data_IF_684187341514
#
_entry.id   IF_684187341514
#
_cell.length_a   1.000
_cell.length_b   1.000
_cell.length_c   1.000
_cell.angle_alpha   90.00
_cell.angle_beta   90.00
_cell.angle_gamma   90.00
#
_symmetry.space_group_name_H-M   'P 1'
#
loop_
_entity.id
_entity.type
_entity.pdbx_description
1 polymer ?
#
# COMPACT_ATOMS: atom_id res chain seq x y z
N UNK A 1 -10.29 -16.03 7.31
CA UNK A 1 -10.56 -17.76 6.78
C UNK A 1 -10.49 -17.18 5.06
N UNK A 2 -9.08 -17.36 4.47
CA UNK A 2 -8.65 -17.66 3.12
C UNK A 2 -8.15 -18.76 2.77
N UNK A 3 -7.84 -19.69 3.89
CA UNK A 3 -7.03 -20.99 3.74
C UNK A 3 -8.36 -21.86 3.12
N UNK A 4 -9.27 -21.68 3.22
CA UNK A 4 -10.22 -22.98 3.09
C UNK A 4 -10.88 -22.59 1.19
N UNK A 5 -10.61 -21.18 0.55
CA UNK A 5 -10.68 -20.81 -0.48
C UNK A 5 -10.03 -21.90 -1.98
N UNK A 6 -8.62 -22.79 -1.32
CA UNK A 6 -8.04 -23.47 -1.95
C UNK A 6 -8.51 -24.66 -2.41
N UNK A 7 -9.31 -25.02 -1.54
CA UNK A 7 -10.34 -26.28 -1.89
C UNK A 7 -11.73 -25.89 -2.37
N UNK A 8 -12.24 -24.93 -2.68
CA UNK A 8 -13.18 -24.51 -2.67
C UNK A 8 -13.77 -25.16 -3.78
N UNK A 9 -13.08 -24.66 -5.39
CA UNK A 9 -13.17 -25.69 -6.64
C UNK A 9 -13.44 -27.42 -6.54
N UNK A 10 -12.49 -27.57 -5.79
CA UNK A 10 -12.21 -29.37 -5.38
C UNK A 10 -13.50 -29.96 -4.47
N UNK A 11 -14.13 -28.77 -3.39
CA UNK A 11 -15.24 -29.23 -3.03
C UNK A 11 -16.04 -29.01 -3.56
N UNK A 12 -16.76 -27.85 -4.58
CA UNK A 12 -18.01 -27.92 -5.24
C UNK A 12 -18.17 -29.00 -6.51
N UNK A 13 -16.61 -29.60 -6.91
CA UNK A 13 -16.92 -31.06 -7.91
C UNK A 13 -17.76 -32.20 -7.37
N UNK A 14 -17.73 -31.91 -6.14
CA UNK A 14 -18.70 -33.41 -5.43
C UNK A 14 -20.29 -32.78 -5.18
N UNK A 15 -20.70 -31.59 -6.16
CA UNK A 15 -22.05 -31.51 -5.76
C UNK A 15 -22.45 -30.64 -4.90
N UNK A 16 -21.76 -29.88 -4.03
CA UNK A 16 -21.67 -28.67 -3.33
C UNK A 16 -21.87 -27.28 -3.68
N UNK A 17 -22.60 -26.46 -3.35
CA UNK A 17 -22.59 -24.61 -3.38
C UNK A 17 -21.36 -24.00 -2.63
N UNK A 18 -20.57 -23.28 -3.06
CA UNK A 18 -19.91 -22.33 -2.16
C UNK A 18 -20.58 -21.01 -2.38
N UNK A 19 -20.40 -20.35 -1.30
CA UNK A 19 -20.92 -18.32 -1.57
C UNK A 19 -20.18 -17.99 -1.36
N UNK A 20 -19.80 -16.92 -2.19
CA UNK A 20 -18.82 -15.42 -1.89
C UNK A 20 -19.58 -14.66 -0.83
N UNK A 21 -19.01 -14.06 -0.27
CA UNK A 21 -19.50 -12.99 0.97
C UNK A 21 -20.70 -11.95 0.52
N UNK A 22 -20.82 -11.68 -1.04
CA UNK A 22 -21.68 -11.26 -1.50
C UNK A 22 -23.15 -12.00 -1.85
N UNK A 23 -22.90 -13.37 -2.33
CA UNK A 23 -23.75 -14.22 -2.36
C UNK A 23 -24.31 -14.50 -0.61
N UNK A 24 -23.84 -14.74 -0.03
CA UNK A 24 -24.34 -15.47 1.42
C UNK A 24 -24.93 -13.74 1.98
N UNK A 25 -24.45 -12.65 2.05
CA UNK A 25 -25.29 -11.48 2.27
C UNK A 25 -27.15 -11.25 1.39
N UNK A 26 -26.47 -11.70 0.50
CA UNK A 26 -28.18 -11.71 0.09
C UNK A 26 -28.89 -12.53 0.35
N UNK A 27 -28.56 -13.79 0.51
CA UNK A 27 -28.91 -15.16 1.41
C UNK A 27 -29.87 -14.59 2.64
N UNK A 28 -28.98 -13.76 3.34
CA UNK A 28 -29.03 -13.73 4.69
C UNK A 28 -30.34 -12.57 4.09
N UNK A 29 -29.95 -11.40 3.52
CA UNK A 29 -31.23 -10.34 3.52
C UNK A 29 -32.30 -10.65 2.50
N UNK A 30 -32.51 -11.66 1.88
CA UNK A 30 -33.27 -12.39 1.66
C UNK A 30 -34.23 -13.13 2.70
N UNK A 31 -34.24 -13.22 3.66
CA UNK A 31 -34.76 -13.84 4.89
C UNK A 31 -35.09 -12.54 5.89
N UNK A 32 -35.00 -10.99 5.50
CA UNK A 32 -35.65 -9.79 5.40
C UNK A 32 -36.53 -9.37 5.12
N UNK A 33 -36.92 -10.25 3.44
CA UNK A 33 -38.31 -9.35 2.86
C UNK A 33 -39.13 -9.95 3.83
N UNK A 34 -40.45 -8.62 3.67
CA UNK A 34 -41.68 -8.86 4.33
C UNK A 34 -42.55 -10.24 4.41
N UNK A 35 -42.65 -10.89 3.51
CA UNK A 35 -43.52 -12.60 3.18
C UNK A 35 -42.65 -13.52 4.49
N UNK A 36 -41.05 -13.50 4.17
CA UNK A 36 -40.92 -14.02 5.58
C UNK A 36 -40.79 -13.24 6.79
N UNK A 37 -40.68 -12.12 7.30
CA UNK A 37 -40.67 -11.49 8.63
C UNK A 37 -41.99 -11.96 8.67
N UNK A 38 -43.58 -11.86 8.28
CA UNK A 38 -44.66 -12.13 8.74
C UNK A 38 -44.84 -13.45 9.36
N UNK A 39 -44.04 -14.23 8.66
CA UNK A 39 -43.93 -15.84 9.06
C UNK A 39 -42.91 -15.72 10.12
N UNK A 40 -42.00 -15.39 10.52
CA UNK A 40 -41.87 -15.20 11.29
C UNK A 40 -41.35 -14.53 13.08
N UNK A 41 -42.58 -13.73 12.71
CA UNK A 41 -43.43 -13.13 14.11
C UNK A 41 -44.46 -14.39 14.73
N UNK A 42 -45.09 -15.32 14.01
CA UNK A 42 -45.86 -16.27 14.06
C UNK A 42 -44.65 -18.07 14.66
N UNK A 43 -44.01 -18.05 14.10
CA UNK A 43 -43.41 -19.06 14.24
C UNK A 43 -41.72 -19.04 13.85
N UNK A 44 -40.83 -19.98 14.59
CA UNK A 44 -39.60 -19.81 14.94
C UNK A 44 -38.94 -20.65 13.18
N UNK A 45 -38.44 -19.34 12.25
CA UNK A 45 -37.93 -20.24 11.11
C UNK A 45 -36.42 -20.83 11.22
N UNK A 46 -36.21 -22.03 10.26
CA UNK A 46 -34.98 -22.57 10.64
C UNK A 46 -34.87 -22.15 8.80
N UNK A 47 -33.63 -21.52 8.65
CA UNK A 47 -33.08 -21.30 6.99
C UNK A 47 -31.94 -22.05 6.98
N UNK A 48 -31.60 -23.46 6.44
CA UNK A 48 -30.78 -23.64 5.51
C UNK A 48 -29.85 -23.40 4.42
N UNK A 49 -28.84 -22.35 4.89
CA UNK A 49 -28.06 -21.70 3.62
C UNK A 49 -26.55 -22.60 3.25
N UNK A 50 -26.49 -23.57 4.05
CA UNK A 50 -25.29 -24.47 3.42
C UNK A 50 -24.77 -24.98 2.65
N UNK A 51 -25.57 -24.71 1.39
CA UNK A 51 -25.27 -25.03 0.15
C UNK A 51 -25.05 -26.66 0.10
N UNK A 52 -26.19 -27.44 0.50
CA UNK A 52 -25.61 -29.09 0.60
C UNK A 52 -24.88 -29.65 1.29
N UNK A 53 -23.95 -28.86 2.35
CA UNK A 53 -22.91 -29.85 2.62
C UNK A 53 -23.24 -30.87 3.78
N UNK A 54 -24.12 -30.80 4.17
CA UNK A 54 -24.98 -31.99 4.85
C UNK A 54 -24.97 -33.02 4.39
N UNK A 55 -24.78 -33.40 2.61
CA UNK A 55 -24.99 -34.52 2.16
C UNK A 55 -23.97 -34.83 1.88
N UNK A 56 -22.89 -34.63 2.17
CA UNK A 56 -21.35 -35.47 2.30
C UNK A 56 -21.01 -36.03 3.74
N UNK A 57 -20.94 -37.64 3.55
CA UNK A 57 -20.32 -37.70 4.98
C UNK A 57 -18.92 -37.36 4.76
N UNK A 58 -18.77 -37.20 6.19
CA UNK A 58 -17.14 -37.29 6.51
C UNK A 58 -16.18 -35.65 5.66
N UNK A 59 -17.20 -34.64 5.80
CA UNK A 59 -16.60 -33.48 4.57
C UNK A 59 -14.67 -33.04 5.00
N UNK A 60 -14.93 -33.81 6.52
CA UNK A 60 -13.44 -33.11 6.99
C UNK A 60 -12.15 -34.04 7.01
N UNK A 61 -12.36 -35.33 6.40
CA UNK A 61 -11.75 -36.21 5.81
C UNK A 61 -11.38 -36.16 3.80
N UNK A 62 -12.76 -35.48 3.50
CA UNK A 62 -12.19 -35.45 1.74
C UNK A 62 -11.40 -33.20 1.61
N UNK A 63 -12.27 -32.85 3.00
CA UNK A 63 -11.25 -31.82 2.64
C UNK A 63 -9.95 -31.81 2.96
N UNK A 64 -9.49 -32.07 4.03
CA UNK A 64 -7.80 -32.69 4.11
C UNK A 64 -7.10 -33.51 3.12
N UNK A 65 -8.31 -34.36 2.55
CA UNK A 65 -7.37 -35.17 1.39
C UNK A 65 -7.35 -34.32 0.00
N UNK A 66 -8.28 -33.50 -0.14
CA UNK A 66 -8.09 -32.04 -0.97
C UNK A 66 -7.07 -31.34 -0.66
N UNK A 67 -6.58 -30.70 0.17
CA UNK A 67 -5.69 -30.13 1.12
C UNK A 67 -4.19 -31.13 0.67
N UNK A 68 -4.11 -31.94 1.26
CA UNK A 68 -2.57 -32.90 0.83
C UNK A 68 -2.64 -33.08 -0.35
N UNK A 69 -3.56 -33.25 -1.24
CA UNK A 69 -3.39 -33.47 -3.03
C UNK A 69 -2.81 -32.34 -3.52
N UNK A 70 -3.46 -31.50 -3.21
CA UNK A 70 -3.24 -30.06 -3.69
C UNK A 70 -1.79 -29.66 -2.87
N UNK A 71 -0.97 -29.62 -1.98
CA UNK A 71 0.20 -28.90 -1.32
C UNK A 71 1.26 -30.42 -2.16
N UNK A 72 0.67 -31.30 -1.49
CA UNK A 72 1.57 -32.46 -2.58
C UNK A 72 1.90 -32.27 -3.96
N UNK A 73 1.11 -31.93 -5.07
CA UNK A 73 1.34 -31.40 -6.65
C UNK A 73 2.26 -30.13 -6.51
N UNK A 74 1.80 -29.07 -5.48
CA UNK A 74 3.03 -28.05 -5.43
C UNK A 74 4.26 -27.90 -5.34
N UNK A 75 4.11 -28.91 -3.95
CA UNK A 75 5.94 -29.31 -3.71
C UNK A 75 6.43 -29.98 -4.31
N UNK A 76 5.83 -31.08 -4.92
CA UNK A 76 5.98 -31.55 -6.64
C UNK A 76 6.81 -30.45 -7.85
N UNK A 77 6.01 -29.70 -7.86
CA UNK A 77 6.10 -28.70 -8.82
C UNK A 77 7.29 -27.98 -8.03
N UNK A 78 7.23 -27.44 -7.06
CA UNK A 78 8.15 -26.46 -7.10
C UNK A 78 9.80 -27.57 -6.72
N UNK A 79 10.11 -28.44 -6.46
CA UNK A 79 11.07 -29.58 -6.78
C UNK A 79 11.14 -29.48 -8.22
N UNK A 80 10.25 -29.72 -8.80
CA UNK A 80 10.87 -29.90 -10.38
C UNK A 80 11.36 -28.69 -10.70
N UNK A 81 10.62 -27.66 -10.81
CA UNK A 81 11.28 -26.21 -10.93
C UNK A 81 12.31 -25.58 -10.32
N UNK A 82 12.78 -26.17 -9.19
CA UNK A 82 14.21 -25.80 -8.39
C UNK A 82 15.13 -27.04 -9.51
N UNK A 83 15.15 -28.26 -9.45
CA UNK A 83 15.79 -29.09 -10.08
C UNK A 83 16.10 -28.74 -11.24
N UNK A 84 14.77 -28.39 -12.33
CA UNK A 84 14.83 -27.81 -13.71
C UNK A 84 16.04 -27.04 -13.53
N UNK A 85 16.06 -25.71 -12.85
CA UNK A 85 17.00 -24.39 -12.96
C UNK A 85 18.06 -24.91 -12.28
N UNK A 86 18.76 -25.81 -11.21
CA UNK A 86 20.09 -26.08 -11.28
C UNK A 86 20.63 -26.84 -12.43
N UNK A 87 19.87 -28.12 -13.42
CA UNK A 87 20.07 -28.60 -14.37
C UNK A 87 20.37 -27.65 -15.19
N UNK A 88 20.04 -26.36 -15.57
CA UNK A 88 20.26 -25.23 -16.69
C UNK A 88 21.77 -24.88 -16.18
N UNK A 89 21.62 -23.98 -15.06
CA UNK A 89 23.08 -23.86 -14.22
C UNK A 89 24.00 -24.76 -14.61
N UNK A 90 24.26 -25.64 -14.61
CA UNK A 90 24.75 -26.57 -14.30
C UNK A 90 25.17 -26.83 -16.21
N UNK A 91 24.21 -26.90 -17.10
CA UNK A 91 24.29 -27.03 -18.72
C UNK A 91 24.95 -25.83 -19.28
N UNK A 92 24.74 -24.85 -18.52
CA UNK A 92 24.87 -23.26 -19.68
C UNK A 92 25.51 -22.76 -18.51
N UNK A 93 25.83 -23.28 -17.49
CA UNK A 93 27.11 -22.34 -16.81
C UNK A 93 26.47 -21.07 -15.99
N UNK A 94 26.79 -20.29 -14.83
CA UNK A 94 26.40 -19.29 -13.95
C UNK A 94 25.73 -18.10 -14.99
N UNK A 95 26.91 -18.04 -16.45
CA UNK A 95 26.34 -16.79 -17.51
C UNK A 95 25.13 -16.87 -17.72
N UNK A 96 24.42 -18.09 -18.15
CA UNK A 96 23.13 -17.98 -18.41
C UNK A 96 22.23 -17.57 -17.65
N UNK A 97 22.03 -17.93 -16.17
CA UNK A 97 21.21 -17.43 -15.09
C UNK A 97 21.28 -15.66 -14.98
N UNK A 98 22.12 -15.17 -15.05
CA UNK A 98 22.52 -13.87 -15.22
C UNK A 98 21.63 -12.99 -16.12
N UNK A 99 21.60 -13.75 -17.45
CA UNK A 99 20.53 -13.44 -18.32
C UNK A 99 19.63 -12.88 -17.94
N UNK A 100 18.67 -14.03 -17.35
CA UNK A 100 17.53 -14.07 -16.72
C UNK A 100 17.17 -12.93 -15.59
N UNK A 101 18.41 -12.48 -14.96
CA UNK A 101 17.80 -12.23 -13.59
C UNK A 101 17.84 -10.48 -14.54
N UNK A 102 16.45 -10.00 -13.82
CA UNK A 102 15.79 -8.86 -14.11
C UNK A 102 16.52 -7.90 -13.40
N UNK A 103 17.40 -6.90 -13.43
CA UNK A 103 17.56 -5.95 -12.83
C UNK A 103 16.60 -5.12 -12.12
N UNK A 104 15.72 -4.88 -11.06
CA UNK A 104 14.33 -4.18 -10.68
C UNK A 104 15.82 -3.14 -10.14
N UNK A 105 15.88 -2.23 -10.46
CA UNK A 105 15.39 -0.52 -10.50
C UNK A 105 14.70 0.08 -9.56
N UNK A 106 14.88 0.28 -8.08
CA UNK A 106 13.55 1.30 -7.48
C UNK A 106 13.96 3.12 -7.61
N UNK A 107 13.12 3.54 -8.24
CA UNK A 107 13.04 4.94 -8.63
C UNK A 107 13.47 5.91 -7.27
N UNK A 108 14.74 6.40 -7.26
CA UNK A 108 15.34 7.48 -6.17
C UNK A 108 14.37 8.64 -6.18
N UNK A 109 13.89 8.83 -4.73
CA UNK A 109 13.05 10.20 -4.35
C UNK A 109 13.50 11.58 -5.11
N UNK A 110 12.81 12.10 -6.19
CA UNK A 110 13.09 13.41 -6.84
C UNK A 110 12.17 13.97 -6.45
N UNK A 111 12.83 15.30 -5.56
CA UNK A 111 12.03 16.56 -4.88
C UNK A 111 12.09 17.69 -6.20
N UNK A 112 10.73 18.07 -6.08
CA UNK A 112 10.78 18.93 -7.34
C UNK A 112 9.70 20.02 -6.45
N UNK A 113 9.78 21.19 -6.69
CA UNK A 113 8.98 22.44 -6.84
C UNK A 113 7.88 21.98 -7.06
N UNK A 114 6.62 21.74 -6.82
CA UNK A 114 5.45 22.15 -7.88
C UNK A 114 5.14 23.48 -8.46
N UNK A 115 5.70 23.81 -9.51
CA UNK A 115 5.26 25.28 -10.33
C UNK A 115 3.96 24.92 -11.18
N UNK A 116 2.93 25.99 -10.87
CA UNK A 116 1.74 25.79 -11.64
C UNK A 116 2.36 26.11 -13.40
N UNK A 117 2.01 24.59 -13.97
CA UNK A 117 1.95 25.00 -15.72
C UNK A 117 1.24 25.90 -16.39
N UNK A 118 2.03 26.76 -16.84
CA UNK A 118 1.87 28.13 -17.42
C UNK A 118 0.82 27.73 -18.73
N UNK A 119 -0.63 27.69 -18.93
CA UNK A 119 -1.28 27.48 -20.29
C UNK A 119 -0.32 28.73 -21.33
N UNK A 120 -0.43 27.82 -22.68
CA UNK A 120 -0.10 28.36 -23.72
C UNK A 120 -0.53 29.57 -24.18
N UNK A 121 -1.96 29.04 -23.98
CA UNK A 121 -3.57 30.35 -24.52
C UNK A 121 -4.02 30.06 -23.33
N UNK A 122 -4.78 31.69 -23.27
CA UNK A 122 -6.37 31.35 -22.59
C UNK A 122 -7.32 32.26 -23.65
N UNK A 123 -7.30 30.65 -24.57
CA UNK A 123 -8.01 31.04 -25.54
C UNK A 123 -9.82 31.08 -24.89
N UNK A 124 -10.32 32.22 -24.06
CA UNK A 124 -11.87 32.49 -23.41
C UNK A 124 -11.90 33.84 -24.04
N UNK A 125 -12.93 34.25 -24.85
CA UNK A 125 -14.09 35.56 -25.04
C UNK A 125 -13.99 36.30 -24.19
N UNK A 126 -14.46 35.55 -22.73
CA UNK A 126 -14.11 36.36 -21.44
C UNK A 126 -13.12 36.88 -20.60
N UNK A 127 -11.52 36.32 -21.39
CA UNK A 127 -10.49 36.96 -20.82
C UNK A 127 -9.86 38.21 -21.62
N UNK A 128 -10.05 38.15 -22.79
CA UNK A 128 -10.23 38.90 -23.97
C UNK A 128 -10.65 40.46 -23.54
N UNK A 129 -12.21 40.24 -22.92
CA UNK A 129 -12.76 41.42 -22.71
C UNK A 129 -12.05 41.96 -21.42
N UNK A 130 -11.28 41.32 -20.35
CA UNK A 130 -10.80 41.43 -19.50
C UNK A 130 -9.39 42.26 -19.50
N UNK A 131 -8.51 42.12 -20.63
CA UNK A 131 -7.06 42.32 -20.92
C UNK A 131 -7.18 43.92 -20.35
N UNK A 132 -8.20 45.05 -21.07
CA UNK A 132 -7.67 46.28 -21.18
C UNK A 132 -8.54 47.14 -19.79
N UNK A 133 -9.18 46.10 -18.91
CA UNK A 133 -10.24 46.55 -18.10
C UNK A 133 -9.46 46.86 -16.21
N UNK A 134 -8.93 45.82 -16.63
CA UNK A 134 -7.65 45.68 -15.20
C UNK A 134 -6.17 46.11 -15.65
N UNK A 135 -6.11 47.36 -14.20
CA UNK A 135 -4.42 47.64 -14.23
C UNK A 135 -4.13 46.84 -13.12
N UNK A 136 -2.79 46.02 -13.81
CA UNK A 136 -2.12 45.24 -13.36
C UNK A 136 -1.22 45.70 -12.14
N UNK A 137 -0.90 46.90 -11.91
CA UNK A 137 -0.16 47.85 -10.89
C UNK A 137 -1.25 47.79 -9.73
N UNK A 138 -2.16 47.86 -9.39
CA UNK A 138 -3.70 47.22 -8.36
C UNK A 138 -3.66 46.15 -8.22
N UNK A 139 -3.81 45.28 -9.07
CA UNK A 139 -3.40 43.83 -8.89
C UNK A 139 -2.47 43.04 -7.61
N UNK A 140 -2.77 42.79 -6.39
CA UNK A 140 -2.15 41.76 -5.60
C UNK A 140 -2.29 40.13 -6.07
N UNK A 141 -0.96 39.93 -5.89
CA UNK A 141 -0.92 38.19 -6.26
C UNK A 141 -0.42 37.27 -5.68
N UNK A 142 -0.51 36.22 -5.39
CA UNK A 142 0.20 35.30 -4.44
C UNK A 142 1.33 34.50 -5.23
N UNK A 143 2.49 34.78 -4.98
CA UNK A 143 3.50 34.64 -5.62
C UNK A 143 4.11 33.27 -5.34
N UNK A 144 3.70 32.92 -3.75
CA UNK A 144 4.37 32.21 -3.33
C UNK A 144 3.94 31.77 -1.80
N UNK A 145 3.43 30.76 -1.63
CA UNK A 145 3.52 30.27 0.41
C UNK A 145 4.20 29.40 0.89
N UNK A 146 4.44 29.59 1.97
CA UNK A 146 5.48 28.45 3.00
C UNK A 146 4.70 28.59 4.41
N UNK A 147 4.52 26.88 5.02
CA UNK A 147 3.99 27.13 6.19
C UNK A 147 5.08 25.94 7.01
N UNK A 148 5.09 25.97 8.32
CA UNK A 148 5.69 25.27 9.39
C UNK A 148 4.56 24.74 10.40
N UNK A 149 4.12 23.96 9.71
CA UNK A 149 2.83 23.22 10.98
C UNK A 149 3.21 22.41 11.77
N UNK A 150 1.96 21.72 12.16
CA UNK A 150 2.45 19.94 12.82
C UNK A 150 3.00 18.87 11.89
N UNK A 151 2.28 19.19 10.62
CA UNK A 151 3.06 18.20 9.12
C UNK A 151 4.27 19.02 8.37
N UNK A 152 5.10 19.72 9.23
CA UNK A 152 6.19 20.68 8.69
C UNK A 152 6.02 21.58 7.37
N UNK A 153 6.02 21.39 6.32
CA UNK A 153 5.41 21.97 5.03
C UNK A 153 4.25 21.99 4.79
N UNK A 154 4.03 23.07 3.40
CA UNK A 154 2.88 22.74 3.04
C UNK A 154 2.76 21.84 1.65
N UNK A 155 4.23 21.47 1.69
CA UNK A 155 3.98 19.58 0.75
C UNK A 155 3.34 18.68 1.46
N UNK A 156 3.90 18.73 2.55
CA UNK A 156 3.94 17.51 3.52
C UNK A 156 2.49 17.42 4.10
N UNK A 157 1.56 18.27 4.20
CA UNK A 157 0.95 19.15 4.77
C UNK A 157 -0.85 18.68 3.39
N UNK A 158 0.06 19.32 2.42
CA UNK A 158 -1.23 18.60 1.46
C UNK A 158 -1.24 17.51 1.00
N UNK A 159 -0.50 16.30 1.01
CA UNK A 159 -0.21 15.05 0.79
C UNK A 159 -1.18 14.07 1.54
N UNK A 160 -1.35 14.49 3.17
CA UNK A 160 -2.13 14.43 3.82
C UNK A 160 -3.24 14.90 4.25
N UNK A 161 -3.57 15.80 3.74
CA UNK A 161 -5.03 16.86 3.48
C UNK A 161 -5.73 15.71 2.42
N UNK A 162 -4.76 15.88 0.91
CA UNK A 162 -5.92 15.34 -0.22
C UNK A 162 -6.03 13.84 -0.48
N UNK A 163 -4.87 13.35 0.32
CA UNK A 163 -5.21 11.53 0.06
C UNK A 163 -4.92 10.52 1.41
N UNK A 164 -4.72 11.59 2.86
CA UNK A 164 -4.23 10.90 4.26
C UNK A 164 -3.39 9.81 4.02
N UNK A 165 -2.03 9.83 3.30
CA UNK A 165 -0.82 9.51 2.88
C UNK A 165 0.21 9.86 2.63
N UNK A 166 1.71 9.69 3.26
CA UNK A 166 2.44 10.49 2.54
C UNK A 166 3.40 9.81 1.41
N UNK A 167 3.76 10.34 0.58
CA UNK A 167 4.52 9.95 -0.59
C UNK A 167 6.13 9.79 0.06
N UNK A 168 7.00 8.73 -0.67
CA UNK A 168 8.13 8.39 -0.12
C UNK A 168 9.02 9.95 0.20
N UNK A 169 9.00 11.31 -0.82
CA UNK A 169 9.35 12.25 -0.63
C UNK A 169 8.82 13.12 0.65
N UNK A 170 7.80 12.69 0.74
CA UNK A 170 7.31 13.35 1.69
C UNK A 170 7.59 13.06 3.71
N UNK A 171 7.94 11.61 2.86
CA UNK A 171 8.61 10.99 4.52
C UNK A 171 9.95 11.41 4.34
N UNK A 172 10.78 11.62 3.51
CA UNK A 172 11.86 11.36 3.42
C UNK A 172 12.27 13.30 4.10
N UNK A 173 11.37 14.04 3.75
CA UNK A 173 11.07 15.26 4.26
C UNK A 173 11.17 15.38 5.36
N UNK A 174 10.08 14.78 5.88
CA UNK A 174 9.69 14.73 7.47
C UNK A 174 10.80 14.09 8.51
N UNK A 175 11.37 12.95 8.00
CA UNK A 175 12.69 12.31 8.46
C UNK A 175 13.47 12.93 8.85
N UNK A 176 13.71 14.14 7.59
CA UNK A 176 15.12 14.59 7.56
C UNK A 176 14.72 15.66 8.75
N UNK A 177 13.69 16.32 8.76
CA UNK A 177 13.02 17.84 9.55
C UNK A 177 12.73 17.55 11.11
N UNK A 178 12.37 15.83 11.66
CA UNK A 178 12.40 14.89 12.10
C UNK A 178 13.85 14.51 13.04
N UNK A 179 14.64 14.67 12.28
CA UNK A 179 15.74 14.43 12.63
C UNK A 179 16.53 13.07 12.63
N UNK A 180 15.34 12.38 12.41
CA UNK A 180 15.64 10.69 12.18
C UNK A 180 16.62 10.27 10.71
N UNK A 181 16.64 11.46 9.67
CA UNK A 181 17.55 10.97 8.68
C UNK A 181 18.13 12.20 8.37
N UNK A 182 19.60 11.95 8.27
CA UNK A 182 20.42 13.06 8.17
C UNK A 182 21.46 12.46 6.47
N UNK A 183 21.54 13.57 6.00
CA UNK A 183 22.44 13.93 4.68
C UNK A 183 23.90 13.48 5.26
N UNK A 184 24.54 12.71 4.82
CA UNK A 184 25.91 12.45 5.16
C UNK A 184 26.93 12.60 3.95
N UNK A 185 27.92 13.49 3.35
CA UNK A 185 28.93 14.14 2.76
C UNK A 185 30.41 13.24 3.25
N UNK A 186 30.77 12.46 3.11
CA UNK A 186 32.00 12.11 3.68
C UNK A 186 32.29 10.40 3.80
N UNK A 187 33.12 10.31 4.55
CA UNK A 187 34.02 8.49 4.96
C UNK A 187 32.75 7.97 6.16
N UNK A 188 32.28 7.13 5.60
CA UNK A 188 31.03 6.14 6.74
C UNK A 188 31.97 5.83 7.49
N UNK A 189 31.77 5.39 8.78
CA UNK A 189 32.49 4.06 9.83
C UNK A 189 33.42 3.35 8.72
N UNK A 190 33.16 2.75 7.96
CA UNK A 190 33.31 1.65 7.09
C UNK A 190 35.07 2.52 6.13
N UNK A 191 35.31 3.52 6.11
CA UNK A 191 35.77 4.22 5.52
C UNK A 191 35.83 4.28 4.18
N UNK A 192 34.44 3.71 3.54
CA UNK A 192 33.93 4.38 2.32
C UNK A 192 33.70 5.99 2.27
N UNK A 193 33.60 6.49 0.89
CA UNK A 193 33.18 7.64 0.57
C UNK A 193 31.67 6.98 0.37
N UNK A 194 31.03 7.94 0.80
CA UNK A 194 29.58 7.69 1.14
C UNK A 194 28.67 9.51 0.88
N UNK A 195 28.15 9.29 -0.10
CA UNK A 195 27.29 10.61 -0.15
C UNK A 195 26.00 10.77 -0.59
N UNK A 196 24.85 10.35 0.32
CA UNK A 196 23.48 10.05 0.58
C UNK A 196 22.96 10.24 1.85
N UNK A 197 21.66 9.82 2.34
CA UNK A 197 21.01 10.04 3.28
C UNK A 197 21.38 8.56 4.00
N UNK A 198 21.35 9.26 5.66
CA UNK A 198 21.69 7.97 6.89
C UNK A 198 20.72 7.88 7.82
N UNK A 199 20.71 7.20 8.72
CA UNK A 199 20.04 6.81 10.09
C UNK A 199 20.78 7.70 10.99
N UNK A 200 19.98 8.91 11.22
CA UNK A 200 20.62 9.82 12.87
C UNK A 200 21.17 8.96 13.78
N UNK A 201 20.31 7.74 14.14
CA UNK A 201 20.81 7.12 15.67
C UNK A 201 22.09 5.96 15.19
N UNK A 202 22.17 5.33 13.96
CA UNK A 202 23.16 4.05 13.73
C UNK A 202 23.95 4.82 12.55
N UNK A 203 23.67 5.47 12.00
CA UNK A 203 24.38 5.73 10.58
C UNK A 203 24.43 4.81 9.87
N UNK A 204 23.48 4.25 9.59
CA UNK A 204 23.83 3.13 8.45
C UNK A 204 22.71 3.96 7.10
N UNK A 205 23.29 3.45 5.83
CA UNK A 205 22.69 3.85 4.56
C UNK A 205 21.25 3.43 4.96
N UNK A 206 20.41 4.55 4.46
CA UNK A 206 18.86 4.68 4.48
C UNK A 206 18.80 4.93 2.85
N UNK A 207 17.78 3.61 2.27
CA UNK A 207 17.43 3.60 0.72
C UNK A 207 16.07 4.03 0.82
N UNK A 208 15.73 4.76 -0.40
CA UNK A 208 14.50 5.32 -0.26
C UNK A 208 13.60 4.86 -0.25
N UNK A 209 13.24 3.19 -1.01
CA UNK A 209 12.19 2.11 -0.98
C UNK A 209 12.20 1.54 0.65
N UNK A 210 13.30 1.82 1.62
CA UNK A 210 12.91 1.20 2.34
C UNK A 210 12.35 2.07 4.17
N UNK A 211 12.28 3.60 3.53
CA UNK A 211 11.47 4.59 4.16
C UNK A 211 10.16 4.37 4.56
N UNK A 212 9.24 4.26 3.61
CA UNK A 212 7.76 3.60 4.10
C UNK A 212 7.60 2.43 4.61
N UNK A 213 8.32 1.15 4.85
CA UNK A 213 8.11 0.05 5.64
C UNK A 213 9.16 0.52 6.89
N UNK A 214 10.25 0.72 7.15
CA UNK A 214 10.68 1.38 8.61
C UNK A 214 10.47 2.28 9.33
N UNK A 215 10.48 3.60 8.88
CA UNK A 215 10.53 4.69 9.19
C UNK A 215 9.14 5.80 9.06
N UNK A 216 7.93 4.80 8.50
CA UNK A 216 6.59 5.81 9.06
C UNK A 216 5.92 5.83 9.66
N UNK A 217 5.68 5.04 10.62
CA UNK A 217 5.70 4.43 11.72
C UNK A 217 6.14 5.32 13.01
N UNK A 218 7.33 5.46 13.08
CA UNK A 218 8.03 6.60 13.84
C UNK A 218 7.74 7.91 13.21
N UNK A 219 7.88 8.15 12.23
CA UNK A 219 7.43 9.71 11.99
C UNK A 219 6.64 9.77 12.31
N UNK A 220 5.34 9.20 11.74
CA UNK A 220 3.68 9.65 12.26
C UNK A 220 3.38 9.81 13.71
N UNK A 221 4.77 9.00 14.38
CA UNK A 221 4.08 8.73 15.99
C UNK A 221 4.24 10.36 16.84
N UNK A 222 5.29 11.18 15.82
CA UNK A 222 5.86 12.84 16.36
C UNK A 222 5.28 13.26 14.95
N UNK A 223 4.70 13.71 14.61
CA UNK A 223 4.20 14.56 13.18
C UNK A 223 2.30 14.80 13.84
N UNK A 224 1.49 15.43 13.46
CA UNK A 224 0.87 15.89 13.36
C UNK A 224 -0.49 16.36 14.75
N UNK A 225 -1.31 16.09 14.98
CA UNK A 225 -1.86 16.05 16.33
C UNK A 225 -1.68 14.98 17.48
N UNK A 226 -0.43 14.98 18.44
CA UNK A 226 -0.28 14.24 18.97
C UNK A 226 -0.48 14.77 20.51
N UNK A 227 -0.28 13.25 21.41
CA UNK A 227 0.23 13.79 22.92
C UNK A 227 1.49 14.89 23.17
N UNK A 228 1.50 16.27 23.83
CA UNK A 228 2.46 16.94 24.10
C UNK A 228 3.62 16.17 24.64
N UNK A 229 4.76 16.28 24.11
CA UNK A 229 6.05 15.85 24.53
C UNK A 229 6.58 16.70 25.69
N UNK A 230 6.69 16.75 26.45
CA UNK A 230 7.41 17.81 27.88
C UNK A 230 9.03 18.20 27.57
N UNK A 231 9.72 16.84 26.99
CA UNK A 231 11.00 17.38 25.97
C UNK A 231 10.93 18.86 24.91
N UNK A 232 9.41 18.76 24.42
CA UNK A 232 9.84 20.05 23.74
C UNK A 232 9.34 21.45 24.01
N UNK A 233 8.37 21.62 25.56
CA UNK A 233 8.08 22.42 26.21
C UNK A 233 9.25 23.36 26.74
N UNK A 234 10.26 22.79 27.08
CA UNK A 234 11.74 23.15 27.56
C UNK A 234 11.73 24.22 27.07
N UNK A 235 11.25 25.90 26.93
CA UNK A 235 11.75 26.84 26.29
C UNK A 235 13.47 27.01 26.46
N UNK A 236 14.32 27.38 26.14
CA UNK A 236 15.72 27.71 26.35
C UNK A 236 15.91 28.98 27.05
#
# INVERSE_FOLDING_TARGET
MSGNNLIAEQVESHGLKKFSAKEMAFNILGLMHPLLFDVGQVEHGWADLNGGMEKLPDLTKIANKIRLKINQFAAICSKISIDNSHNLMVVQGVEADVIHQKVKVSPPANFTLPMLKLRESFDNFMIDALRQMIGLDKVIVIAGCTELEPFSSLRTQWKMEAKGEFSIKGLLELGSITGLIKFVDGKMKNGKQYVEQVDAKTEDPVYHYQVKPKDKAQILAHTGVWLIEPERLSLP
#
